data_IF_382027638194
#
_entry.id   IF_382027638194
#
_cell.length_a   1.000
_cell.length_b   1.000
_cell.length_c   1.000
_cell.angle_alpha   90.00
_cell.angle_beta   90.00
_cell.angle_gamma   90.00
#
_symmetry.space_group_name_H-M   'P 1'
#
loop_
_entity.id
_entity.type
_entity.pdbx_description
1 polymer ?
#
# COMPACT_ATOMS: atom_id res chain seq x y z
N UNK A 1 34.33 -21.34 6.87
CA UNK A 1 34.08 -20.73 6.25
C UNK A 1 34.58 -19.52 5.16
N UNK A 2 35.66 -19.07 5.32
CA UNK A 2 36.51 -17.88 4.42
C UNK A 2 37.10 -18.69 2.95
N UNK A 3 37.35 -20.20 3.09
CA UNK A 3 37.70 -21.26 1.93
C UNK A 3 36.31 -21.27 1.27
N UNK A 4 34.74 -21.72 1.50
CA UNK A 4 33.63 -21.99 0.89
C UNK A 4 33.24 -20.70 0.42
N UNK A 5 33.36 -19.27 1.12
CA UNK A 5 32.78 -18.34 0.58
C UNK A 5 33.45 -18.13 -0.90
N UNK A 6 34.94 -18.04 -0.64
CA UNK A 6 36.06 -18.15 -1.91
C UNK A 6 35.35 -18.57 -3.21
N UNK A 7 35.18 -20.45 -2.66
CA UNK A 7 34.90 -21.08 -3.93
C UNK A 7 33.02 -20.22 -4.58
N UNK A 8 32.60 -20.06 -3.59
CA UNK A 8 31.04 -19.67 -3.98
C UNK A 8 31.55 -18.41 -4.74
N UNK A 9 32.02 -17.52 -4.11
CA UNK A 9 32.39 -16.62 -5.43
C UNK A 9 33.11 -16.44 -6.66
N UNK A 10 33.56 -17.44 -6.58
CA UNK A 10 34.18 -17.93 -7.82
C UNK A 10 33.43 -18.69 -8.40
N UNK A 11 32.66 -19.73 -8.31
CA UNK A 11 31.21 -20.40 -9.01
C UNK A 11 30.36 -19.14 -9.28
N UNK A 12 29.70 -18.68 -9.02
CA UNK A 12 28.82 -17.66 -9.00
C UNK A 12 29.18 -16.64 -9.84
N UNK A 13 29.81 -16.31 -10.13
CA UNK A 13 30.99 -15.11 -10.73
C UNK A 13 31.12 -15.94 -12.25
N UNK A 14 31.25 -17.25 -12.34
CA UNK A 14 31.56 -18.37 -13.56
C UNK A 14 30.25 -18.32 -14.38
N UNK A 15 29.67 -18.82 -13.50
CA UNK A 15 27.98 -18.76 -13.84
C UNK A 15 27.14 -16.97 -14.44
N UNK A 16 27.71 -16.32 -14.04
CA UNK A 16 27.27 -14.82 -14.61
C UNK A 16 28.20 -14.72 -15.90
N UNK A 17 29.24 -15.28 -15.94
CA UNK A 17 29.89 -15.11 -17.00
C UNK A 17 29.58 -16.13 -18.32
N UNK A 18 29.11 -17.12 -17.94
CA UNK A 18 29.04 -18.16 -19.05
C UNK A 18 27.44 -17.68 -19.42
N UNK A 19 26.42 -17.01 -18.31
CA UNK A 19 25.17 -16.60 -19.17
C UNK A 19 25.25 -15.44 -20.45
N UNK A 20 26.79 -14.70 -20.39
CA UNK A 20 27.30 -13.50 -21.55
C UNK A 20 26.97 -14.43 -22.91
N UNK A 21 25.88 -13.59 -23.79
CA UNK A 21 26.14 -14.23 -25.05
C UNK A 21 27.61 -15.22 -25.98
N UNK A 22 28.39 -14.23 -25.40
CA UNK A 22 29.58 -13.74 -25.67
C UNK A 22 30.64 -15.68 -25.31
N UNK A 23 30.17 -15.89 -24.42
CA UNK A 23 30.51 -17.14 -23.58
C UNK A 23 29.20 -18.56 -23.57
N UNK A 24 28.34 -17.87 -23.77
CA UNK A 24 27.00 -18.88 -23.80
C UNK A 24 27.17 -19.94 -24.27
N UNK A 25 28.52 -21.00 -24.49
CA UNK A 25 28.79 -22.47 -24.78
C UNK A 25 27.36 -23.18 -24.55
N UNK A 26 26.66 -23.43 -25.43
CA UNK A 26 25.19 -24.53 -25.42
C UNK A 26 25.26 -26.11 -25.07
N UNK A 27 26.50 -26.33 -24.48
CA UNK A 27 27.05 -27.78 -24.00
C UNK A 27 26.84 -28.09 -22.67
N UNK A 28 27.40 -27.53 -21.67
CA UNK A 28 27.90 -26.96 -20.53
C UNK A 28 26.60 -27.29 -19.80
N UNK A 29 25.90 -26.03 -19.89
CA UNK A 29 24.24 -26.23 -19.12
C UNK A 29 23.18 -26.95 -19.49
N UNK A 30 23.58 -27.60 -20.74
CA UNK A 30 22.26 -28.28 -21.14
C UNK A 30 22.58 -30.29 -21.15
N UNK A 31 23.86 -30.33 -20.50
CA UNK A 31 24.09 -32.02 -20.17
C UNK A 31 24.05 -32.04 -19.23
N UNK A 32 23.25 -32.99 -19.14
CA UNK A 32 23.19 -34.23 -17.27
C UNK A 32 24.22 -35.26 -17.87
N UNK A 33 25.40 -35.01 -17.59
CA UNK A 33 26.25 -35.42 -17.41
C UNK A 33 26.05 -35.77 -15.47
N UNK A 34 25.77 -36.95 -15.95
CA UNK A 34 25.92 -37.62 -13.94
C UNK A 34 27.51 -37.88 -14.16
N UNK A 35 28.05 -37.47 -13.02
CA UNK A 35 29.07 -37.73 -12.53
C UNK A 35 29.72 -37.06 -11.21
N UNK A 36 29.11 -36.95 -10.03
CA UNK A 36 29.62 -36.49 -8.73
C UNK A 36 29.15 -35.19 -8.70
N UNK A 37 28.80 -34.31 -6.98
CA UNK A 37 28.14 -33.22 -7.35
C UNK A 37 29.07 -32.01 -7.74
N UNK A 38 29.43 -31.42 -9.06
CA UNK A 38 29.83 -30.00 -8.92
C UNK A 38 28.91 -29.50 -8.13
N UNK A 39 29.29 -28.28 -7.75
CA UNK A 39 28.75 -27.21 -7.30
C UNK A 39 27.68 -26.46 -7.94
N UNK A 40 26.38 -26.51 -7.20
CA UNK A 40 25.00 -25.98 -7.56
C UNK A 40 24.78 -24.91 -6.84
N UNK A 41 24.11 -24.76 -7.33
CA UNK A 41 23.38 -23.44 -6.31
C UNK A 41 22.42 -24.12 -5.14
N UNK A 42 22.00 -25.10 -5.41
CA UNK A 42 21.20 -25.81 -4.62
C UNK A 42 21.92 -26.14 -3.60
N UNK A 43 22.83 -26.66 -3.68
CA UNK A 43 24.09 -27.39 -2.30
C UNK A 43 24.32 -26.26 -1.60
N UNK A 44 24.75 -25.26 -2.13
CA UNK A 44 25.56 -23.87 -1.64
C UNK A 44 24.23 -23.09 -0.85
N UNK A 45 22.87 -23.19 -1.21
CA UNK A 45 21.88 -22.95 -0.35
C UNK A 45 21.76 -23.46 1.00
N UNK A 46 21.70 -24.34 1.05
CA UNK A 46 21.91 -25.89 1.95
C UNK A 46 23.14 -25.53 3.13
N UNK A 47 23.94 -24.83 2.83
CA UNK A 47 25.21 -24.92 3.07
C UNK A 47 25.02 -24.43 4.76
N UNK A 48 25.62 -24.88 5.73
CA UNK A 48 25.48 -24.46 6.89
C UNK A 48 26.16 -22.95 7.52
N UNK A 49 26.86 -22.74 6.68
CA UNK A 49 27.36 -21.68 6.82
C UNK A 49 26.52 -20.41 6.63
N UNK A 50 25.41 -19.32 7.21
CA UNK A 50 25.16 -18.07 6.44
C UNK A 50 25.45 -17.66 5.76
N UNK A 51 27.25 -17.32 5.58
CA UNK A 51 27.37 -16.46 4.43
C UNK A 51 27.62 -17.12 3.40
N UNK A 52 27.89 -18.06 2.87
CA UNK A 52 27.53 -18.88 1.96
C UNK A 52 26.12 -18.33 1.64
N UNK A 53 25.02 -19.04 2.36
CA UNK A 53 23.65 -18.77 1.89
C UNK A 53 23.56 -17.34 1.43
N UNK A 54 23.49 -16.12 2.13
CA UNK A 54 23.89 -14.74 1.67
C UNK A 54 23.92 -14.80 0.57
N UNK A 55 25.47 -14.94 0.28
CA UNK A 55 26.13 -14.50 -0.94
C UNK A 55 25.74 -15.01 -2.39
N UNK A 56 24.96 -16.05 -2.06
CA UNK A 56 23.95 -16.73 -2.74
C UNK A 56 22.73 -16.61 -3.47
N UNK A 57 22.39 -15.89 -2.50
CA UNK A 57 20.87 -15.57 -2.36
C UNK A 57 21.24 -13.65 -3.12
N UNK A 58 22.06 -13.25 -2.27
CA UNK A 58 22.63 -11.56 -3.27
C UNK A 58 22.95 -12.37 -5.16
N UNK A 59 23.33 -13.05 -5.27
CA UNK A 59 24.09 -13.50 -6.37
C UNK A 59 22.29 -13.53 -7.11
N UNK A 60 21.88 -14.57 -6.91
CA UNK A 60 20.63 -14.79 -7.20
C UNK A 60 19.45 -13.70 -7.59
N UNK A 61 19.81 -12.85 -6.43
CA UNK A 61 18.36 -11.16 -6.73
C UNK A 61 19.32 -10.40 -7.34
N UNK A 62 20.87 -10.78 -7.84
CA UNK A 62 21.16 -9.77 -8.95
C UNK A 62 20.59 -10.41 -10.06
N UNK A 63 20.49 -11.87 -10.50
CA UNK A 63 20.25 -12.62 -11.70
C UNK A 63 18.81 -11.77 -11.90
N UNK A 64 17.67 -12.23 -10.66
CA UNK A 64 16.63 -11.83 -11.08
C UNK A 64 16.19 -10.73 -11.40
N UNK A 65 16.70 -9.43 -10.85
CA UNK A 65 16.87 -8.08 -11.17
C UNK A 65 17.36 -7.76 -12.81
N UNK A 66 18.44 -8.64 -13.31
CA UNK A 66 19.03 -8.66 -14.50
C UNK A 66 17.67 -9.22 -15.41
N UNK A 67 16.85 -10.71 -14.88
CA UNK A 67 16.25 -11.27 -15.96
C UNK A 67 14.66 -9.79 -16.07
N UNK A 68 14.55 -9.57 -14.70
CA UNK A 68 12.79 -8.40 -14.57
C UNK A 68 13.06 -6.83 -15.64
N UNK A 69 14.71 -6.94 -15.79
CA UNK A 69 14.97 -5.25 -16.59
C UNK A 69 15.14 -5.68 -17.80
N UNK A 70 13.82 -4.66 -18.95
CA UNK A 70 13.51 -4.59 -19.85
C UNK A 70 14.36 -4.64 -21.18
N UNK A 71 15.66 -4.52 -20.48
CA UNK A 71 16.92 -3.91 -21.92
C UNK A 71 18.24 -5.53 -21.81
N UNK A 72 17.51 -6.31 -21.03
CA UNK A 72 18.63 -7.63 -21.12
C UNK A 72 18.40 -8.54 -22.41
N UNK A 73 19.56 -8.38 -22.96
CA UNK A 73 19.75 -9.76 -24.20
C UNK A 73 18.81 -10.56 -24.05
N UNK A 74 17.64 -11.48 -24.79
CA UNK A 74 16.58 -12.02 -24.00
C UNK A 74 17.20 -13.40 -24.17
N UNK A 75 18.61 -13.94 -24.78
CA UNK A 75 19.99 -15.00 -24.52
C UNK A 75 19.95 -14.97 -23.20
N UNK A 76 20.14 -14.01 -22.66
CA UNK A 76 21.51 -14.08 -21.64
C UNK A 76 20.54 -13.62 -20.04
N UNK A 77 19.15 -13.33 -20.38
CA UNK A 77 17.69 -13.90 -19.44
C UNK A 77 17.81 -14.90 -19.50
N UNK A 78 17.55 -15.84 -20.64
CA UNK A 78 17.23 -17.53 -20.65
C UNK A 78 17.83 -17.86 -20.17
N UNK A 79 19.08 -17.86 -20.07
CA UNK A 79 20.52 -18.58 -19.36
C UNK A 79 20.37 -18.77 -17.86
N UNK A 80 19.96 -17.63 -17.69
CA UNK A 80 19.90 -17.16 -15.80
C UNK A 80 18.84 -17.85 -15.33
N UNK A 81 17.35 -17.77 -15.63
CA UNK A 81 16.14 -18.56 -16.23
C UNK A 81 16.58 -19.83 -16.19
N UNK A 82 17.10 -20.78 -16.64
CA UNK A 82 16.95 -21.81 -16.69
C UNK A 82 18.68 -22.52 -14.90
N UNK A 83 19.34 -21.45 -14.62
CA UNK A 83 19.76 -22.11 -13.65
C UNK A 83 19.31 -21.44 -12.78
N UNK A 84 18.00 -20.74 -12.08
CA UNK A 84 17.03 -21.20 -11.48
C UNK A 84 15.79 -21.49 -11.54
N UNK A 85 15.94 -22.41 -12.69
CA UNK A 85 14.39 -23.04 -13.02
C UNK A 85 14.50 -24.94 -11.71
N UNK A 86 13.55 -24.85 -11.50
CA UNK A 86 13.36 -26.20 -10.47
C UNK A 86 13.95 -25.80 -9.14
N UNK A 87 14.67 -24.40 -8.25
CA UNK A 87 14.73 -23.96 -7.17
C UNK A 87 13.61 -23.34 -6.70
N UNK A 88 12.55 -23.51 -7.09
CA UNK A 88 11.26 -22.82 -6.17
C UNK A 88 10.91 -23.68 -5.11
N UNK A 89 10.71 -25.05 -5.42
CA UNK A 89 10.77 -26.07 -4.26
C UNK A 89 11.69 -26.08 -2.75
N UNK A 90 13.32 -25.43 -3.49
CA UNK A 90 14.06 -25.30 -2.33
C UNK A 90 13.76 -24.12 -1.92
N UNK A 91 13.73 -23.00 -2.23
CA UNK A 91 13.17 -21.81 -1.67
C UNK A 91 12.28 -21.90 -0.71
N UNK A 92 11.34 -22.49 -1.42
CA UNK A 92 10.05 -22.38 -0.32
C UNK A 92 10.46 -23.44 1.25
N UNK A 93 11.25 -25.03 0.87
CA UNK A 93 11.39 -25.49 1.74
C UNK A 93 12.82 -24.59 2.79
N UNK A 94 13.31 -24.27 2.88
CA UNK A 94 14.73 -23.04 3.25
C UNK A 94 13.92 -22.06 3.95
N UNK A 95 13.13 -21.50 3.15
CA UNK A 95 12.19 -20.28 3.68
C UNK A 95 11.19 -20.66 5.01
N UNK A 96 11.08 -21.71 5.46
CA UNK A 96 10.34 -22.36 6.39
C UNK A 96 11.49 -22.79 7.64
N UNK A 97 12.37 -23.13 7.39
CA UNK A 97 13.44 -23.59 8.15
C UNK A 97 14.90 -22.72 8.43
N UNK A 98 14.52 -21.40 7.82
CA UNK A 98 16.03 -20.35 8.01
C UNK A 98 15.83 -19.60 9.29
N UNK A 99 16.77 -19.70 9.95
CA UNK A 99 16.76 -19.04 11.27
C UNK A 99 17.73 -17.57 11.07
N UNK A 100 18.15 -17.45 10.24
CA UNK A 100 19.03 -16.45 9.77
C UNK A 100 18.15 -15.39 9.24
N UNK A 101 17.75 -14.07 10.01
CA UNK A 101 17.23 -12.88 9.64
C UNK A 101 17.73 -12.37 8.15
N UNK A 102 18.38 -12.58 8.33
CA UNK A 102 19.19 -11.68 6.79
C UNK A 102 18.98 -12.43 5.60
N UNK A 103 19.74 -14.06 5.72
CA UNK A 103 19.30 -15.18 4.75
C UNK A 103 17.88 -15.09 4.67
N UNK A 104 16.52 -15.28 5.87
CA UNK A 104 15.19 -16.02 5.62
C UNK A 104 14.83 -13.91 4.97
N UNK A 105 15.09 -12.65 4.85
CA UNK A 105 14.60 -11.70 4.07
C UNK A 105 15.20 -11.80 2.57
N UNK A 106 16.14 -12.24 2.11
CA UNK A 106 16.32 -12.47 0.93
C UNK A 106 16.00 -13.76 0.40
N UNK A 107 15.78 -14.70 0.95
CA UNK A 107 14.76 -15.89 0.64
C UNK A 107 13.20 -15.27 0.48
N UNK A 108 12.86 -14.28 0.71
CA UNK A 108 11.70 -13.95 0.63
C UNK A 108 11.28 -12.85 -0.50
N UNK A 109 12.75 -11.88 -0.47
CA UNK A 109 12.89 -11.49 -1.82
C UNK A 109 12.90 -12.16 -3.26
N UNK A 110 13.65 -13.30 -2.91
CA UNK A 110 14.14 -13.63 -4.01
C UNK A 110 12.53 -14.79 -4.49
N UNK A 111 11.85 -15.36 -3.89
CA UNK A 111 10.10 -15.89 -3.70
C UNK A 111 9.70 -14.44 -4.69
N UNK A 112 9.37 -13.32 -4.15
CA UNK A 112 8.72 -12.37 -4.41
C UNK A 112 8.84 -12.57 -5.98
N UNK A 113 10.29 -12.05 -6.26
CA UNK A 113 10.53 -11.63 -7.67
C UNK A 113 10.64 -12.68 -8.70
N UNK A 114 9.96 -14.07 -8.56
CA UNK A 114 9.75 -15.29 -9.01
C UNK A 114 8.28 -15.18 -9.99
N UNK A 115 7.99 -16.41 -10.43
CA UNK A 115 6.96 -16.61 -11.14
C UNK A 115 5.87 -16.96 -9.66
N UNK A 116 4.97 -16.39 -9.47
CA UNK A 116 3.74 -17.05 -8.89
C UNK A 116 3.13 -18.19 -9.11
N UNK A 117 2.89 -18.50 -10.34
CA UNK A 117 2.39 -20.00 -10.63
C UNK A 117 3.24 -21.29 -10.39
N UNK A 118 4.94 -20.91 -10.66
CA UNK A 118 5.73 -21.46 -10.24
C UNK A 118 5.45 -21.78 -8.37
N UNK A 119 6.30 -20.77 -8.17
CA UNK A 119 5.87 -20.84 -6.46
C UNK A 119 4.73 -21.63 -5.71
N UNK A 120 3.34 -21.00 -6.37
CA UNK A 120 2.32 -21.86 -5.73
C UNK A 120 1.74 -23.03 -6.09
N UNK A 121 2.90 -23.51 -7.57
CA UNK A 121 2.70 -25.16 -8.03
C UNK A 121 3.18 -25.86 -6.57
N UNK A 122 4.09 -25.14 -6.72
CA UNK A 122 5.32 -26.46 -5.68
C UNK A 122 4.97 -25.82 -4.00
N UNK A 123 4.30 -25.13 -3.88
CA UNK A 123 3.92 -24.74 -2.07
C UNK A 123 3.61 -26.12 -1.74
N UNK A 124 2.24 -26.59 -2.47
CA UNK A 124 1.42 -27.95 -1.76
C UNK A 124 2.29 -29.19 -1.78
N UNK A 125 2.94 -29.30 -2.67
CA UNK A 125 4.34 -30.56 -2.84
C UNK A 125 5.31 -30.07 -1.65
N UNK A 126 5.57 -28.83 -1.17
CA UNK A 126 7.05 -28.63 -1.07
C UNK A 126 6.80 -28.82 0.85
N UNK A 127 5.73 -28.00 1.57
CA UNK A 127 5.48 -27.79 2.78
C UNK A 127 4.09 -28.19 2.98
N UNK A 128 3.34 -28.88 2.22
CA UNK A 128 1.59 -28.80 2.45
C UNK A 128 0.61 -27.87 2.64
N UNK A 129 0.84 -26.88 2.03
CA UNK A 129 0.11 -25.62 2.13
C UNK A 129 -0.29 -25.29 0.94
N UNK A 130 -1.70 -25.27 1.28
CA UNK A 130 -2.29 -24.64 -0.29
C UNK A 130 -1.92 -23.13 -0.31
N UNK A 131 -2.10 -22.62 -1.68
CA UNK A 131 -2.17 -21.26 -1.54
C UNK A 131 -2.38 -20.10 -0.52
N UNK A 132 -3.54 -20.69 0.11
CA UNK A 132 -4.91 -19.92 1.07
C UNK A 132 -3.81 -19.59 2.48
N UNK A 133 -3.59 -20.70 2.88
CA UNK A 133 -2.72 -21.36 3.83
C UNK A 133 -1.06 -20.25 4.20
N UNK A 134 -0.81 -20.59 2.81
CA UNK A 134 0.59 -20.07 2.19
C UNK A 134 0.51 -18.38 2.36
N UNK A 135 -0.27 -17.71 1.91
CA UNK A 135 -0.75 -16.15 1.85
C UNK A 135 -1.09 -15.87 3.63
N UNK A 136 -1.40 -16.24 4.20
CA UNK A 136 -1.83 -16.57 5.61
C UNK A 136 -0.56 -16.59 6.20
N UNK A 137 0.31 -17.40 6.21
CA UNK A 137 1.43 -18.01 6.79
C UNK A 137 2.63 -16.17 6.18
N UNK A 138 2.83 -15.75 4.67
CA UNK A 138 3.20 -14.63 4.79
C UNK A 138 2.57 -13.31 5.59
N UNK A 139 1.32 -13.40 5.51
CA UNK A 139 0.84 -12.38 6.58
C UNK A 139 1.17 -12.26 7.69
N UNK A 140 1.37 -13.24 8.40
CA UNK A 140 1.78 -13.62 9.83
C UNK A 140 3.50 -13.37 9.84
N UNK A 141 4.30 -13.73 8.83
CA UNK A 141 5.08 -12.84 8.91
C UNK A 141 5.23 -11.34 8.92
N UNK A 142 4.81 -10.72 7.97
CA UNK A 142 4.56 -9.62 8.17
C UNK A 142 4.30 -8.91 9.58
N UNK A 143 3.20 -9.61 9.85
CA UNK A 143 3.09 -9.01 11.23
C UNK A 143 3.50 -8.78 12.50
N UNK A 144 3.99 -9.72 12.53
CA UNK A 144 4.73 -10.48 13.95
C UNK A 144 6.30 -10.61 14.08
N UNK A 145 7.30 -10.31 12.64
CA UNK A 145 8.42 -9.83 12.52
C UNK A 145 9.37 -8.58 13.33
N UNK A 146 10.25 -8.64 14.22
CA UNK A 146 11.20 -7.43 14.57
C UNK A 146 11.58 -6.66 14.05
N UNK A 147 11.84 -6.89 12.36
CA UNK A 147 12.84 -6.60 11.30
C UNK A 147 11.86 -5.99 9.98
N UNK A 148 12.08 -4.59 10.31
CA UNK A 148 11.77 -4.30 9.03
C UNK A 148 11.66 -4.22 7.91
N UNK A 149 12.88 -4.97 7.45
CA UNK A 149 12.74 -4.94 5.85
C UNK A 149 11.96 -6.70 5.58
N UNK A 150 12.19 -7.38 6.71
CA UNK A 150 11.11 -8.58 6.65
C UNK A 150 9.82 -7.89 6.44
N UNK A 151 9.29 -7.29 7.33
CA UNK A 151 8.00 -6.93 7.27
C UNK A 151 7.14 -6.47 6.11
N UNK A 152 8.60 -5.60 5.70
CA UNK A 152 8.29 -4.64 3.93
C UNK A 152 8.00 -5.73 2.29
N UNK A 153 9.12 -6.60 2.69
CA UNK A 153 9.08 -7.77 1.48
C UNK A 153 7.57 -8.92 1.74
N UNK A 154 7.23 -9.40 3.17
CA UNK A 154 6.43 -9.93 3.67
C UNK A 154 5.30 -9.04 3.10
N UNK A 155 5.45 -8.35 3.37
CA UNK A 155 3.78 -7.50 2.83
C UNK A 155 4.00 -7.17 1.35
N UNK A 156 5.17 -6.87 0.76
CA UNK A 156 5.08 -6.69 -0.60
C UNK A 156 4.47 -8.03 -1.23
N UNK A 157 5.25 -9.29 -0.72
CA UNK A 157 4.90 -10.25 -1.29
C UNK A 157 3.75 -10.87 -0.64
N UNK A 158 2.99 -10.53 0.25
CA UNK A 158 1.64 -10.97 0.46
C UNK A 158 0.45 -10.10 -0.51
N UNK A 159 0.89 -8.86 -0.95
CA UNK A 159 -0.03 -7.95 -1.78
C UNK A 159 0.37 -8.46 -3.05
N UNK A 160 1.46 -9.27 -3.64
CA UNK A 160 1.14 -9.58 -4.87
C UNK A 160 0.82 -10.75 -5.23
N UNK A 161 0.34 -11.68 -3.91
CA UNK A 161 -0.13 -13.11 -4.00
C UNK A 161 -1.28 -12.94 -3.44
N UNK A 162 -1.87 -11.89 -3.23
CA UNK A 162 -3.47 -11.58 -2.87
C UNK A 162 -4.08 -10.93 -4.31
N UNK A 163 -3.28 -10.38 -5.23
CA UNK A 163 -3.90 -9.42 -6.53
C UNK A 163 -3.70 -11.08 -7.51
N UNK A 164 -2.89 -12.06 -7.39
CA UNK A 164 -2.62 -13.14 -8.02
C UNK A 164 -3.62 -14.07 -7.55
N UNK A 165 -4.68 -14.37 -6.63
CA UNK A 165 -5.47 -14.93 -5.80
C UNK A 165 -6.69 -14.43 -6.50
N UNK A 166 -6.78 -13.40 -6.18
CA UNK A 166 -8.53 -12.43 -6.47
C UNK A 166 -8.56 -12.66 -8.04
N UNK A 167 -7.52 -12.49 -8.91
CA UNK A 167 -7.82 -12.84 -10.27
C UNK A 167 -7.80 -13.89 -10.89
N UNK A 168 -7.03 -14.91 -9.99
CA UNK A 168 -7.54 -16.35 -11.53
C UNK A 168 -7.82 -17.86 -10.23
N UNK A 169 -8.70 -17.62 -9.12
CA UNK A 169 -9.14 -18.12 -7.97
C UNK A 169 -10.59 -17.34 -7.78
N UNK A 170 -11.36 -18.76 -7.64
CA UNK A 170 -12.90 -18.42 -7.33
C UNK A 170 -13.39 -19.06 -5.67
N UNK A 171 -12.72 -19.22 -4.90
CA UNK A 171 -12.42 -18.81 -3.30
C UNK A 171 -12.89 -17.49 -2.95
N UNK A 172 -13.78 -17.58 -2.01
CA UNK A 172 -13.94 -16.44 -1.44
C UNK A 172 -12.54 -15.96 0.08
N UNK A 173 -12.09 -14.81 -0.67
CA UNK A 173 -10.75 -13.75 0.16
C UNK A 173 -10.98 -12.69 1.15
N UNK A 174 -12.38 -12.72 1.78
CA UNK A 174 -12.95 -11.86 2.36
C UNK A 174 -12.14 -11.54 3.45
N UNK A 175 -11.81 -12.90 4.58
CA UNK A 175 -10.85 -13.12 5.63
C UNK A 175 -8.89 -12.29 5.52
N UNK A 176 -8.50 -12.61 4.08
CA UNK A 176 -7.36 -12.52 4.13
C UNK A 176 -7.23 -11.03 3.58
N UNK A 177 -8.58 -10.78 2.74
CA UNK A 177 -8.63 -9.49 2.34
C UNK A 177 -8.57 -8.20 3.21
N UNK A 178 -9.32 -8.49 4.63
CA UNK A 178 -9.64 -7.66 5.36
C UNK A 178 -7.69 -7.78 6.39
N UNK A 179 -7.41 -8.74 6.69
CA UNK A 179 -6.19 -8.72 7.48
C UNK A 179 -4.86 -8.00 6.81
N UNK A 180 -5.08 -8.13 5.18
CA UNK A 180 -3.87 -7.54 4.39
C UNK A 180 -4.00 -6.17 4.36
N UNK A 181 -5.66 -5.33 4.36
CA UNK A 181 -6.28 -4.00 4.40
C UNK A 181 -5.34 -3.73 5.64
N UNK A 182 -5.59 -4.07 7.00
CA UNK A 182 -5.26 -3.48 8.33
C UNK A 182 -3.83 -3.40 7.94
N UNK A 183 -2.73 -4.54 7.92
CA UNK A 183 -1.42 -4.67 7.76
C UNK A 183 -1.04 -3.38 6.98
N UNK A 184 -1.75 -2.97 5.15
CA UNK A 184 -1.52 -2.12 4.56
C UNK A 184 -1.83 -0.56 5.26
N UNK A 185 -2.59 -0.77 6.00
CA UNK A 185 -3.22 0.79 7.06
C UNK A 185 -1.96 0.62 7.44
N UNK A 186 -2.00 0.09 8.57
CA UNK A 186 -0.79 -0.08 9.51
C UNK A 186 0.43 0.72 8.91
N UNK A 187 1.39 0.35 8.05
CA UNK A 187 2.16 0.61 7.33
C UNK A 187 2.43 2.01 6.64
N UNK A 188 0.86 2.51 6.72
CA UNK A 188 0.70 3.69 5.86
C UNK A 188 0.50 4.62 7.25
N UNK A 189 0.31 4.43 8.26
CA UNK A 189 0.55 5.47 9.45
C UNK A 189 1.95 6.62 9.33
N UNK A 190 1.70 7.51 9.91
CA UNK A 190 2.27 8.56 10.15
C UNK A 190 3.63 8.00 10.95
N UNK A 191 2.86 7.65 12.03
CA UNK A 191 3.89 6.90 13.01
C UNK A 191 4.90 5.69 12.39
N UNK A 192 4.94 5.24 11.70
CA UNK A 192 5.31 4.40 11.35
C UNK A 192 6.71 5.06 10.48
N UNK A 193 8.00 4.07 10.41
CA UNK A 193 9.34 4.05 9.93
C UNK A 193 9.11 4.50 8.45
N UNK A 194 9.68 5.61 7.70
CA UNK A 194 10.03 5.71 6.64
C UNK A 194 9.97 4.34 5.39
N UNK A 195 10.72 3.24 5.78
CA UNK A 195 10.63 2.11 5.36
C UNK A 195 9.27 1.04 4.60
N UNK A 196 8.43 1.42 6.06
CA UNK A 196 7.11 0.69 5.98
C UNK A 196 6.20 1.81 5.04
N UNK A 197 6.42 2.71 5.19
CA UNK A 197 5.41 3.56 4.54
C UNK A 197 5.82 3.86 3.27
N UNK A 198 7.23 3.42 2.47
CA UNK A 198 7.55 3.56 1.19
C UNK A 198 7.24 2.01 0.79
N UNK A 199 7.44 1.04 1.77
CA UNK A 199 6.67 -0.35 1.12
C UNK A 199 5.25 -0.50 0.74
N UNK A 200 4.25 0.49 1.87
CA UNK A 200 3.15 0.88 1.41
C UNK A 200 2.81 1.47 0.08
N UNK A 201 3.46 2.41 -0.28
CA UNK A 201 3.15 3.39 -1.11
C UNK A 201 3.71 2.28 -2.26
N UNK A 202 5.14 1.81 -2.75
CA UNK A 202 5.13 0.77 -3.55
C UNK A 202 4.06 -0.04 -3.84
N UNK A 203 3.69 -0.89 -2.33
CA UNK A 203 2.18 -1.51 -2.88
C UNK A 203 0.82 -1.20 -3.77
N UNK A 204 0.76 -0.11 -3.14
CA UNK A 204 -0.12 0.66 -3.53
C UNK A 204 -0.04 1.00 -4.99
N UNK A 205 1.22 1.68 -5.43
CA UNK A 205 1.32 1.26 -6.76
C UNK A 205 1.01 0.07 -7.60
N UNK A 206 1.60 -0.75 -6.60
CA UNK A 206 1.54 -2.10 -7.78
C UNK A 206 0.24 -2.59 -7.97
N UNK A 207 -0.76 -2.32 -6.95
CA UNK A 207 -1.94 -3.16 -7.11
C UNK A 207 -2.76 -2.16 -7.50
N UNK A 208 -2.49 -0.64 -8.25
CA UNK A 208 -3.30 0.20 -8.89
C UNK A 208 -4.59 -0.04 -10.03
N UNK A 209 -3.45 -1.45 -11.07
CA UNK A 209 -4.37 -1.31 -12.11
C UNK A 209 -5.82 -2.72 -11.78
N UNK A 210 -5.39 -3.17 -10.70
CA UNK A 210 -6.14 -4.43 -10.16
C UNK A 210 -7.29 -4.12 -9.35
N UNK A 211 -7.20 -3.21 -8.42
CA UNK A 211 -7.94 -2.40 -7.17
C UNK A 211 -8.08 -1.81 -7.37
N UNK A 212 -7.57 -0.66 -7.31
CA UNK A 212 -7.56 0.99 -7.53
C UNK A 212 -8.57 1.66 -8.58
N UNK A 213 -8.61 1.20 -9.72
CA UNK A 213 -8.58 1.37 -10.77
C UNK A 213 -9.66 0.70 -12.01
N UNK A 214 -9.89 -0.73 -11.55
CA UNK A 214 -10.42 -1.96 -11.92
C UNK A 214 -11.72 -0.89 -11.66
N UNK A 215 -12.66 -1.70 -12.79
CA UNK A 215 -14.19 -1.53 -13.54
C UNK A 215 -15.43 -2.13 -12.84
N UNK A 216 -14.64 -3.65 -12.21
CA UNK A 216 -15.27 -4.18 -11.60
C UNK A 216 -15.00 -4.46 -9.77
N UNK A 217 -14.06 -3.79 -9.42
CA UNK A 217 -13.97 -3.21 -8.49
C UNK A 217 -13.76 -4.60 -7.45
N UNK A 218 -13.16 -5.34 -7.54
CA UNK A 218 -12.92 -6.57 -6.83
C UNK A 218 -12.98 -6.78 -5.59
N UNK A 219 -12.23 -5.73 -5.07
CA UNK A 219 -12.50 -5.45 -3.55
C UNK A 219 -13.99 -5.26 -2.76
N UNK A 220 -14.65 -4.64 -3.39
CA UNK A 220 -16.19 -3.98 -3.65
C UNK A 220 -15.62 -2.24 -3.25
N UNK A 221 -16.48 -1.44 -3.08
CA UNK A 221 -16.46 -0.13 -2.62
C UNK A 221 -15.39 0.24 -1.82
N UNK A 222 -16.11 -0.55 -0.36
CA UNK A 222 -15.90 0.20 0.98
C UNK A 222 -14.27 -0.05 0.76
N UNK A 223 -13.68 -1.31 0.29
CA UNK A 223 -12.09 -1.63 0.94
C UNK A 223 -11.05 -0.72 -0.28
N UNK A 224 -11.85 -0.75 -1.57
CA UNK A 224 -10.70 -0.11 -2.38
C UNK A 224 -10.82 0.96 -1.85
N UNK A 225 -12.19 2.22 -1.38
CA UNK A 225 -11.81 3.36 -0.80
C UNK A 225 -11.21 3.62 0.35
N UNK A 226 -11.22 2.24 1.25
CA UNK A 226 -10.19 2.34 2.13
C UNK A 226 -8.89 2.48 1.82
N UNK A 227 -7.98 1.93 0.43
CA UNK A 227 -7.01 1.77 0.63
C UNK A 227 -6.74 2.94 -0.24
N UNK A 228 -7.55 3.82 -0.93
CA UNK A 228 -7.55 4.87 -1.75
C UNK A 228 -7.27 6.27 -0.30
N UNK A 229 -7.63 5.98 1.06
CA UNK A 229 -7.87 6.81 2.42
C UNK A 229 -5.95 6.70 2.82
N UNK A 230 -5.72 5.19 2.14
CA UNK A 230 -4.19 4.92 2.72
C UNK A 230 -3.28 5.59 1.48
N UNK A 231 -3.59 6.19 0.66
CA UNK A 231 -3.20 6.77 -0.65
C UNK A 231 -2.87 8.45 -0.48
N UNK A 232 -4.35 8.50 0.07
CA UNK A 232 -4.38 10.03 0.64
C UNK A 232 -3.46 10.54 1.67
N UNK A 233 -3.34 9.66 3.06
CA UNK A 233 -2.69 9.62 4.10
C UNK A 233 -0.27 9.86 3.81
N UNK A 234 -0.49 8.82 2.58
CA UNK A 234 1.05 8.90 2.05
C UNK A 234 1.02 9.65 0.81
N UNK A 235 0.59 10.39 0.35
CA UNK A 235 0.65 11.82 -0.06
C UNK A 235 0.72 12.96 0.75
N UNK A 236 0.36 13.02 1.77
CA UNK A 236 0.81 13.70 2.56
C UNK A 236 1.59 13.87 3.92
N UNK A 237 2.74 12.61 3.66
CA UNK A 237 3.71 11.96 4.46
C UNK A 237 4.79 13.58 4.03
N UNK A 238 5.90 14.23 5.70
CA UNK A 238 6.24 14.69 5.26
C UNK A 238 8.02 14.36 4.47
N UNK A 239 8.21 13.09 4.05
CA UNK A 239 8.83 12.74 3.90
C UNK A 239 8.80 12.33 2.20
N UNK A 240 10.12 12.91 1.34
CA UNK A 240 9.57 13.34 -0.04
C UNK A 240 9.44 11.94 -0.83
N UNK A 241 10.14 11.50 -0.14
CA UNK A 241 10.23 10.14 -1.02
C UNK A 241 9.37 9.08 -0.64
N UNK A 242 8.51 9.44 -0.02
CA UNK A 242 6.87 8.24 0.41
C UNK A 242 6.43 9.11 -0.62
N UNK A 243 6.32 10.36 -0.81
CA UNK A 243 4.95 11.77 -1.52
C UNK A 243 5.46 11.03 -2.84
N UNK A 244 6.82 11.37 -3.47
CA UNK A 244 6.91 10.93 -5.00
C UNK A 244 6.76 9.23 -5.50
N UNK A 245 6.66 8.13 -4.39
CA UNK A 245 6.59 7.24 -4.48
C UNK A 245 4.96 6.70 -4.66
N UNK A 246 4.12 7.36 -3.69
CA UNK A 246 2.54 7.35 -4.01
C UNK A 246 1.81 8.06 -4.94
N UNK A 247 2.67 9.03 -5.63
CA UNK A 247 2.25 9.89 -6.84
C UNK A 247 2.13 8.88 -7.90
N UNK A 248 3.30 7.65 -7.52
CA UNK A 248 3.07 6.99 -8.58
C UNK A 248 2.12 5.75 -9.49
N UNK A 249 0.47 6.16 -8.04
CA UNK A 249 -0.83 5.45 -8.04
C UNK A 249 -1.26 6.42 -8.93
N UNK A 250 -1.48 8.07 -8.79
CA UNK A 250 -1.92 8.80 -9.83
C UNK A 250 -1.48 9.02 -10.80
N UNK A 251 -0.33 8.88 -11.14
CA UNK A 251 0.47 8.23 -12.75
C UNK A 251 0.29 6.70 -13.41
N UNK A 252 -0.21 5.76 -12.92
CA UNK A 252 -0.50 4.68 -13.20
C UNK A 252 -1.87 4.86 -13.46
N UNK A 253 -2.91 5.17 -12.69
CA UNK A 253 -4.26 5.45 -13.33
C UNK A 253 -4.39 6.73 -14.40
N UNK A 254 -3.92 7.47 -14.49
CA UNK A 254 -3.83 8.44 -15.56
C UNK A 254 -3.43 7.67 -17.17
N UNK A 255 -2.38 7.00 -16.84
CA UNK A 255 -1.70 6.07 -17.60
C UNK A 255 -2.27 5.07 -18.67
N UNK A 256 -3.44 4.82 -18.03
CA UNK A 256 -4.33 4.01 -18.51
C UNK A 256 -5.69 4.27 -19.41
N UNK A 257 -5.31 3.95 -20.50
CA UNK A 257 -6.31 4.94 -21.90
C UNK A 257 -7.95 4.41 -21.58
N UNK A 258 -8.28 4.14 -20.66
CA UNK A 258 -9.35 3.54 -20.39
C UNK A 258 -10.40 4.70 -19.38
N UNK A 259 -9.33 4.92 -18.97
CA UNK A 259 -10.08 5.80 -17.52
C UNK A 259 -10.43 7.50 -17.53
N UNK A 260 -8.76 7.61 -18.06
CA UNK A 260 -8.63 9.49 -17.81
C UNK A 260 -8.46 10.51 -19.31
N UNK A 261 -9.13 10.98 -19.96
CA UNK A 261 -9.64 12.01 -21.38
C UNK A 261 -8.37 13.32 -21.17
N UNK A 262 -8.51 13.56 -19.75
CA UNK A 262 -8.69 15.62 -19.76
C UNK A 262 -7.26 15.98 -18.97
N UNK A 263 -6.12 15.31 -18.87
CA UNK A 263 -5.01 15.83 -17.94
C UNK A 263 -3.94 15.45 -18.91
N UNK A 264 -3.61 16.34 -19.72
CA UNK A 264 -2.66 16.09 -20.50
C UNK A 264 -0.90 15.76 -19.69
N UNK A 265 0.14 15.02 -20.33
CA UNK A 265 1.29 14.87 -19.94
C UNK A 265 1.84 15.42 -18.42
N UNK A 266 1.62 15.29 -17.71
CA UNK A 266 1.99 16.18 -16.39
C UNK A 266 3.23 15.79 -16.29
N UNK A 267 4.03 16.25 -16.17
CA UNK A 267 5.80 16.34 -15.46
C UNK A 267 5.82 16.37 -14.03
N UNK A 268 5.22 14.96 -13.93
CA UNK A 268 5.24 14.63 -12.20
C UNK A 268 6.39 14.73 -11.52
N UNK A 269 7.62 15.66 -11.63
CA UNK A 269 9.43 15.80 -11.33
C UNK A 269 8.90 15.91 -10.00
N UNK A 270 8.47 16.99 -9.22
CA UNK A 270 7.95 17.09 -8.43
C UNK A 270 6.31 17.56 -8.18
N UNK A 271 5.68 17.10 -7.01
CA UNK A 271 4.19 17.43 -6.69
C UNK A 271 4.54 17.32 -5.31
N UNK A 272 3.63 18.70 -5.16
CA UNK A 272 3.46 19.32 -4.04
C UNK A 272 2.41 18.57 -3.16
N UNK A 273 2.45 18.31 -2.17
CA UNK A 273 1.35 17.63 -1.37
C UNK A 273 -0.26 18.37 -1.65
N UNK A 274 -0.22 19.14 -1.84
CA UNK A 274 -1.85 19.98 -1.87
C UNK A 274 -2.27 19.51 -3.30
N UNK A 275 -1.00 19.55 -4.48
CA UNK A 275 -1.44 19.50 -5.92
C UNK A 275 -1.05 18.06 -5.60
N UNK A 276 -0.40 17.19 -4.87
CA UNK A 276 -1.04 15.40 -5.18
C UNK A 276 -2.28 15.26 -4.56
N UNK A 277 -3.04 16.11 -3.68
CA UNK A 277 -4.11 15.54 -3.26
C UNK A 277 -5.33 16.26 -4.09
N UNK A 278 -5.23 17.19 -4.85
CA UNK A 278 -6.32 18.04 -5.86
C UNK A 278 -6.36 16.36 -6.71
N UNK A 279 -5.37 16.46 -7.19
CA UNK A 279 -5.22 15.35 -8.34
C UNK A 279 -5.95 13.78 -7.72
N UNK A 280 -5.29 13.44 -6.86
CA UNK A 280 -6.28 12.31 -6.38
C UNK A 280 -7.53 12.66 -6.29
N UNK A 281 -8.32 13.25 -5.09
CA UNK A 281 -9.40 13.63 -4.94
C UNK A 281 -10.61 13.80 -6.37
N UNK A 282 -9.76 14.43 -7.52
CA UNK A 282 -10.41 14.68 -8.57
C UNK A 282 -10.14 13.39 -9.46
N UNK A 283 -9.41 12.30 -9.42
CA UNK A 283 -9.15 10.85 -9.54
C UNK A 283 -10.19 9.82 -9.03
N UNK A 284 -10.39 10.16 -7.92
CA UNK A 284 -11.13 9.20 -7.24
C UNK A 284 -12.66 9.91 -7.50
N UNK A 285 -12.89 10.83 -7.74
CA UNK A 285 -14.11 11.66 -8.20
C UNK A 285 -14.88 10.85 -9.62
N UNK A 286 -13.88 11.05 -10.85
CA UNK A 286 -13.86 10.50 -11.64
C UNK A 286 -14.24 9.04 -11.47
N UNK A 287 -13.47 7.96 -10.67
CA UNK A 287 -13.45 6.64 -11.01
C UNK A 287 -15.25 6.61 -10.48
N UNK A 288 -15.66 7.10 -9.13
CA UNK A 288 -17.05 6.70 -8.27
C UNK A 288 -17.94 7.49 -9.56
N UNK A 289 -17.86 8.17 -10.62
CA UNK A 289 -18.49 8.17 -11.76
C UNK A 289 -18.83 7.12 -12.30
N UNK A 290 -16.96 6.54 -13.04
CA UNK A 290 -16.81 5.40 -13.44
C UNK A 290 -17.49 4.29 -12.92
N UNK A 291 -17.39 3.51 -11.99
CA UNK A 291 -18.49 2.57 -11.24
C UNK A 291 -19.52 2.79 -11.07
N UNK A 292 -20.24 3.96 -11.17
CA UNK A 292 -21.70 4.26 -11.05
C UNK A 292 -21.90 4.24 -9.50
N UNK A 293 -20.91 4.47 -8.50
CA UNK A 293 -21.08 4.36 -7.27
C UNK A 293 -20.68 6.13 -6.61
N UNK A 294 -21.30 6.69 -7.30
CA UNK A 294 -21.44 8.12 -6.96
C UNK A 294 -22.15 8.42 -5.41
N UNK A 295 -23.15 7.95 -5.46
CA UNK A 295 -23.58 7.78 -3.71
C UNK A 295 -23.35 7.71 -2.65
N UNK A 296 -22.90 6.26 -2.40
CA UNK A 296 -22.04 5.51 -1.56
C UNK A 296 -20.61 6.17 -1.55
N UNK A 297 -20.13 6.45 -2.56
CA UNK A 297 -19.17 7.19 -2.58
C UNK A 297 -18.65 8.84 -1.60
N UNK A 298 -19.54 9.02 -2.42
CA UNK A 298 -20.08 10.49 -1.71
C UNK A 298 -20.16 10.15 0.25
N UNK A 299 -21.17 8.96 0.50
CA UNK A 299 -21.48 8.91 1.86
C UNK A 299 -20.60 8.43 2.56
N UNK A 300 -18.85 7.92 2.14
CA UNK A 300 -17.75 7.78 2.44
C UNK A 300 -16.95 8.75 2.60
N UNK A 301 -16.89 9.43 1.57
CA UNK A 301 -15.85 10.38 1.61
C UNK A 301 -16.06 11.75 2.79
N UNK A 302 -17.58 11.62 3.18
CA UNK A 302 -18.15 12.65 4.29
C UNK A 302 -17.78 12.16 5.31
N UNK A 303 -17.82 11.28 5.91
CA UNK A 303 -17.23 10.11 6.85
C UNK A 303 -15.60 10.57 6.74
N UNK A 304 -15.32 10.66 5.81
CA UNK A 304 -13.49 11.29 6.20
C UNK A 304 -12.97 12.89 6.01
N UNK A 305 -13.95 13.22 6.03
CA UNK A 305 -14.63 14.76 6.11
C UNK A 305 -14.28 14.94 7.69
N UNK A 306 -15.34 14.09 8.23
CA UNK A 306 -15.86 14.12 9.40
C UNK A 306 -14.96 13.76 10.87
N UNK A 307 -13.89 12.59 10.11
CA UNK A 307 -12.52 11.73 11.06
C UNK A 307 -13.63 11.98 12.50
N UNK A 308 -14.12 11.07 12.77
CA UNK A 308 -15.31 10.47 14.44
C UNK A 308 -13.83 10.50 15.57
N UNK A 309 -13.13 9.97 15.11
CA UNK A 309 -11.65 9.46 15.94
C UNK A 309 -11.21 10.72 16.91
N UNK A 310 -10.87 11.59 16.14
CA UNK A 310 -10.36 12.82 16.52
C UNK A 310 -10.35 13.74 17.17
N UNK A 311 -12.07 13.82 17.09
CA UNK A 311 -13.32 14.61 17.99
C UNK A 311 -13.36 13.61 19.57
N UNK A 312 -13.07 12.26 20.02
CA UNK A 312 -13.26 11.22 20.69
C UNK A 312 -11.94 11.84 21.76
N UNK A 313 -10.75 11.53 20.84
CA UNK A 313 -9.28 11.91 21.46
C UNK A 313 -8.91 13.25 22.44
N UNK A 314 -9.21 14.11 20.49
CA UNK A 314 -9.81 16.13 21.91
C UNK A 314 -10.24 15.97 22.72
N UNK A 315 -11.46 15.26 23.27
CA UNK A 315 -12.22 15.72 24.18
C UNK A 315 -11.64 14.96 25.55
N UNK A 316 -11.10 13.56 25.38
CA UNK A 316 -10.67 13.31 26.51
C UNK A 316 -9.09 14.11 26.75
N UNK A 317 -8.69 14.63 25.84
CA UNK A 317 -7.45 15.03 26.23
C UNK A 317 -7.74 16.49 26.79
N UNK A 318 -8.94 17.30 26.77
CA UNK A 318 -9.41 18.70 27.00
C UNK A 318 -9.69 18.52 28.60
N UNK A 319 -10.40 17.01 28.65
CA UNK A 319 -11.14 17.05 30.07
C UNK A 319 -10.24 16.55 30.83
N UNK A 320 -9.15 15.89 30.22
CA UNK A 320 -8.03 15.07 31.21
C UNK A 320 -6.69 16.47 31.51
N UNK A 321 -6.37 17.76 30.92
CA UNK A 321 -5.76 18.91 30.99
C UNK A 321 -4.22 18.17 30.83
N UNK A 322 -3.83 17.72 29.76
CA UNK A 322 -2.09 17.45 29.45
C UNK A 322 -1.63 18.87 29.25
N UNK A 323 -0.76 19.01 29.90
CA UNK A 323 0.51 20.08 29.59
C UNK A 323 1.04 19.51 28.48
N UNK A 324 1.38 19.20 27.09
CA UNK A 324 1.87 19.36 26.08
C UNK A 324 2.62 20.64 25.96
N UNK A 325 3.34 20.76 25.87
CA UNK A 325 4.38 22.19 25.49
C UNK A 325 4.85 22.28 24.19
N UNK A 326 4.44 23.25 23.73
CA UNK A 326 4.52 23.66 22.33
C UNK A 326 5.97 23.35 21.37
N UNK A 327 5.09 22.11 20.75
CA UNK A 327 6.66 21.84 19.90
C UNK A 327 6.18 22.71 18.09
N UNK A 328 7.07 23.45 17.66
CA UNK A 328 7.17 24.07 16.46
C UNK A 328 7.26 23.99 15.70
N UNK A 329 7.05 22.49 15.47
CA UNK A 329 6.67 21.59 13.80
C UNK A 329 5.00 21.37 13.44
N UNK A 330 3.93 22.00 14.74
CA UNK A 330 2.37 21.54 14.62
C UNK A 330 1.58 22.62 14.06
N UNK A 331 2.80 24.06 13.74
CA UNK A 331 1.55 25.29 12.45
C UNK A 331 1.96 24.84 11.23
N UNK A 332 2.81 24.09 10.56
CA UNK A 332 3.15 22.97 9.68
C UNK A 332 1.50 22.16 9.30
N UNK A 333 1.33 21.05 9.86
CA UNK A 333 0.68 20.11 10.37
C UNK A 333 -1.01 20.68 10.20
N UNK A 334 -1.53 21.61 11.24
CA UNK A 334 -2.14 22.52 10.75
C UNK A 334 -3.05 22.48 9.52
N UNK A 335 -1.81 23.42 8.68
CA UNK A 335 -2.05 23.79 7.26
C UNK A 335 -2.61 22.60 6.34
N UNK A 336 -1.42 21.45 6.48
CA UNK A 336 -1.68 20.27 6.20
C UNK A 336 -2.97 19.66 5.87
N UNK A 337 -3.42 19.59 7.65
CA UNK A 337 -5.18 19.17 7.67
C UNK A 337 -5.74 19.88 7.20
N UNK A 338 -5.71 21.19 7.26
CA UNK A 338 -6.71 21.92 6.07
C UNK A 338 -6.56 22.13 4.81
N UNK A 339 -5.51 21.70 4.51
CA UNK A 339 -5.44 21.57 2.51
C UNK A 339 -5.80 20.03 2.06
N UNK A 340 -5.85 19.32 3.22
CA UNK A 340 -6.82 17.92 2.54
C UNK A 340 -8.41 18.24 3.23
N UNK A 341 -8.66 18.73 3.60
CA UNK A 341 -10.35 19.18 4.45
C UNK A 341 -11.05 19.86 2.92
N UNK A 342 -10.12 21.03 2.27
CA UNK A 342 -10.16 21.80 1.36
C UNK A 342 -10.49 21.27 0.06
N UNK A 343 -9.31 20.51 -0.43
CA UNK A 343 -9.50 19.74 -1.51
C UNK A 343 -10.73 18.64 -1.18
N UNK A 344 -10.85 17.98 -0.54
CA UNK A 344 -11.92 16.76 -0.15
C UNK A 344 -13.08 17.35 -0.62
N UNK A 345 -13.70 18.68 0.03
CA UNK A 345 -14.48 19.32 -0.16
C UNK A 345 -15.09 19.85 -1.45
N UNK A 346 -13.80 20.69 -1.51
CA UNK A 346 -13.71 21.32 -3.37
C UNK A 346 -14.53 20.01 -4.46
N UNK A 347 -13.61 18.97 -4.20
CA UNK A 347 -14.18 17.61 -5.20
C UNK A 347 -15.59 17.42 -4.92
N UNK A 348 -15.76 17.51 -3.59
CA UNK A 348 -17.47 16.47 -3.33
C UNK A 348 -18.42 17.94 -4.05
N UNK A 349 -18.18 18.85 -3.91
CA UNK A 349 -18.75 19.74 -4.40
C UNK A 349 -18.87 19.92 -5.85
N UNK A 350 -18.05 18.75 -6.49
CA UNK A 350 -17.80 18.81 -7.72
C UNK A 350 -18.89 17.46 -8.16
N UNK A 351 -18.84 16.88 -7.70
CA UNK A 351 -19.66 15.54 -7.06
C UNK A 351 -20.95 15.93 -7.73
N UNK A 352 -21.53 16.74 -6.33
CA UNK A 352 -23.21 17.15 -6.23
C UNK A 352 -23.99 16.90 -7.45
N UNK A 353 -23.98 17.31 -8.70
CA UNK A 353 -24.42 17.38 -9.30
C UNK A 353 -24.87 16.06 -10.40
N UNK A 354 -23.78 15.26 -10.28
CA UNK A 354 -24.01 13.96 -10.91
C UNK A 354 -23.83 13.05 -9.69
N UNK A 355 -24.11 13.48 -8.98
CA UNK A 355 -25.00 12.00 -7.63
C UNK A 355 -26.63 12.30 -7.81
N UNK A 356 -26.22 11.02 -7.65
CA UNK A 356 -27.87 10.02 -8.07
C UNK A 356 -27.85 9.73 -6.40
N UNK A 357 -28.64 10.07 -5.86
CA UNK A 357 -28.89 9.17 -4.47
C UNK A 357 -29.83 8.63 -4.38
N UNK A 358 -29.73 7.05 -3.66
CA UNK A 358 -30.99 6.18 -3.68
C UNK A 358 -31.37 6.08 -2.19
N UNK A 359 -32.53 5.46 -2.27
CA UNK A 359 -32.79 5.08 -0.62
C UNK A 359 -32.19 4.93 0.33
N UNK A 360 -31.55 4.00 0.22
CA UNK A 360 -30.54 3.39 1.02
C UNK A 360 -29.65 4.14 1.43
N UNK A 361 -28.68 5.48 0.30
CA UNK A 361 -27.56 6.07 0.82
C UNK A 361 -28.73 7.05 1.08
N UNK A 362 -29.55 7.68 1.39
CA UNK A 362 -30.42 8.83 1.82
C UNK A 362 -30.34 8.87 3.28
N UNK A 363 -30.48 7.49 3.81
CA UNK A 363 -30.70 7.01 4.92
C UNK A 363 -29.36 7.22 5.99
N UNK A 364 -28.43 6.69 4.96
CA UNK A 364 -26.72 6.73 5.51
C UNK A 364 -26.33 8.43 5.81
N UNK A 365 -27.00 9.63 4.58
CA UNK A 365 -26.55 10.42 4.34
C UNK A 365 -27.51 11.35 5.97
N UNK A 366 -28.76 10.98 6.07
CA UNK A 366 -29.54 11.45 7.14
C UNK A 366 -28.83 11.27 8.79
N UNK A 367 -27.92 9.95 8.72
CA UNK A 367 -27.43 9.27 9.90
C UNK A 367 -25.72 10.22 9.97
N UNK A 368 -25.47 10.82 8.85
CA UNK A 368 -24.03 11.56 8.66
C UNK A 368 -24.31 13.05 9.06
N UNK A 369 -25.66 13.61 8.73
CA UNK A 369 -25.94 14.48 9.04
C UNK A 369 -26.39 15.51 10.60
N UNK A 370 -27.21 14.37 11.18
CA UNK A 370 -27.15 13.86 12.44
C UNK A 370 -25.77 13.74 13.08
N UNK A 371 -25.01 13.04 12.77
CA UNK A 371 -23.45 12.52 13.59
C UNK A 371 -22.60 14.31 13.53
N UNK A 372 -23.13 14.83 12.53
CA UNK A 372 -22.50 16.27 11.96
C UNK A 372 -22.71 17.32 12.91
N UNK A 373 -24.50 17.43 12.96
CA UNK A 373 -25.01 18.25 13.97
C UNK A 373 -24.47 17.96 15.36
N UNK A 374 -24.10 16.48 16.05
CA UNK A 374 -24.02 16.70 17.51
C UNK A 374 -22.69 17.21 17.62
N UNK A 375 -21.45 16.45 16.75
CA UNK A 375 -20.29 17.10 16.63
C UNK A 375 -20.29 18.50 16.59
N UNK A 376 -21.22 19.42 16.11
CA UNK A 376 -21.31 20.75 15.72
C UNK A 376 -21.53 21.10 17.30
N UNK A 377 -22.54 20.63 18.05
CA UNK A 377 -22.65 20.99 19.34
C UNK A 377 -21.23 20.89 20.40
N UNK A 378 -21.54 20.12 19.95
CA UNK A 378 -20.20 19.62 21.02
C UNK A 378 -18.69 20.77 20.75
N UNK A 379 -18.63 20.16 19.79
CA UNK A 379 -17.15 21.70 19.48
C UNK A 379 -17.93 22.96 20.00
N UNK A 380 -18.95 23.27 20.02
CA UNK A 380 -19.43 24.81 20.55
C UNK A 380 -19.09 24.95 21.51
N UNK A 381 -19.51 23.55 22.76
CA UNK A 381 -19.49 23.58 23.80
C UNK A 381 -17.98 23.74 24.48
N UNK A 382 -17.01 22.61 23.53
CA UNK A 382 -15.84 22.93 23.91
C UNK A 382 -15.59 24.29 23.84
N UNK A 383 -15.59 24.59 22.40
CA UNK A 383 -14.90 26.22 22.22
C UNK A 383 -15.48 27.30 23.36
N UNK A 384 -16.64 27.00 24.08
CA UNK A 384 -16.77 27.82 25.15
C UNK A 384 -16.59 27.44 26.87
N UNK A 385 -15.65 26.66 26.81
CA UNK A 385 -15.31 26.00 27.79
C UNK A 385 -13.23 26.21 28.10
N UNK A 386 -13.17 26.62 26.69
CA UNK A 386 -11.47 27.11 26.86
C UNK A 386 -12.22 28.85 27.69
N UNK A 387 -10.70 28.98 27.91
CA UNK A 387 -10.11 30.85 28.65
C UNK A 387 -11.14 31.45 27.30
N UNK A 388 -11.33 33.02 28.14
CA UNK A 388 -11.67 33.71 27.16
C UNK A 388 -10.58 34.76 26.66
N UNK A 389 -10.50 34.48 25.11
CA UNK A 389 -9.33 34.77 24.36
C UNK A 389 -8.27 33.70 24.46
N UNK A 390 -8.98 32.44 23.68
CA UNK A 390 -7.90 31.31 23.18
C UNK A 390 -7.52 31.28 21.77
N UNK A 391 -7.80 32.42 20.82
CA UNK A 391 -7.07 32.92 19.92
C UNK A 391 -5.90 33.47 20.35
N UNK A 392 -5.73 33.96 21.08
CA UNK A 392 -4.77 34.61 21.31
C UNK A 392 -3.55 33.97 22.44
N UNK A 393 -4.13 33.05 23.02
CA UNK A 393 -3.38 31.85 23.61
C UNK A 393 -2.32 30.51 23.00
N UNK A 394 -2.89 30.62 21.26
CA UNK A 394 -2.50 30.18 20.60
C UNK A 394 -2.29 28.67 20.73
N UNK A 395 -3.66 28.03 21.87
CA UNK A 395 -3.53 26.51 22.35
C UNK A 395 -3.76 25.85 21.29
N UNK A 396 -2.70 24.52 21.28
CA UNK A 396 -2.93 23.66 20.77
C UNK A 396 -4.84 22.55 20.45
N UNK A 397 -5.67 22.79 21.37
CA UNK A 397 -7.12 22.51 21.52
C UNK A 397 -7.71 23.43 20.77
N UNK A 398 -7.48 24.66 20.71
CA UNK A 398 -8.32 25.48 20.15
C UNK A 398 -7.95 25.73 18.37
N UNK A 399 -6.91 25.21 17.97
CA UNK A 399 -6.41 24.73 16.56
C UNK A 399 -7.43 23.87 16.33
N UNK A 400 -7.17 22.63 17.08
CA UNK A 400 -7.72 21.39 16.76
C UNK A 400 -9.32 21.73 16.68
N UNK A 401 -9.61 22.34 17.57
CA UNK A 401 -11.03 22.42 17.13
C UNK A 401 -11.80 23.43 15.63
N UNK A 402 -11.05 24.19 15.75
CA UNK A 402 -11.06 24.60 14.75
C UNK A 402 -11.27 24.37 13.45
N UNK A 403 -10.04 23.52 13.43
CA UNK A 403 -9.93 22.60 12.28
C UNK A 403 -11.35 21.66 12.17
N UNK A 404 -11.59 20.78 13.34
CA UNK A 404 -12.91 20.26 13.16
C UNK A 404 -14.25 20.99 13.23
N UNK A 405 -14.08 22.25 13.33
CA UNK A 405 -15.20 23.39 12.82
C UNK A 405 -15.57 23.41 11.59
N UNK A 406 -14.27 23.63 10.77
CA UNK A 406 -14.25 23.84 9.19
C UNK A 406 -14.31 22.54 8.63
N UNK A 407 -14.42 21.02 9.33
CA UNK A 407 -14.73 20.12 8.48
C UNK A 407 -16.28 19.94 8.43
N UNK A 408 -17.17 19.96 9.56
CA UNK A 408 -17.88 19.70 10.62
C UNK A 408 -18.87 20.81 9.61
N UNK A 409 -18.92 22.12 9.28
CA UNK A 409 -18.99 23.40 8.77
C UNK A 409 -19.73 23.13 7.54
N UNK A 410 -18.30 22.26 6.46
CA UNK A 410 -18.15 21.55 4.74
C UNK A 410 -19.20 20.95 4.95
N UNK A 411 -19.06 19.68 5.70
CA UNK A 411 -19.86 18.43 5.85
C UNK A 411 -21.20 18.91 5.72
N UNK A 412 -22.05 20.24 6.57
CA UNK A 412 -22.89 20.12 6.86
C UNK A 412 -23.79 20.54 5.41
N UNK A 413 -22.75 22.08 4.75
CA UNK A 413 -22.79 22.56 3.59
C UNK A 413 -23.13 21.59 2.31
N UNK A 414 -22.27 20.31 2.24
CA UNK A 414 -22.62 19.61 1.43
C UNK A 414 -23.79 18.47 1.63
N UNK A 415 -24.63 18.52 3.18
CA UNK A 415 -25.35 17.46 2.84
C UNK A 415 -26.88 18.43 2.79
N UNK A 416 -26.54 19.54 3.38
CA UNK A 416 -27.60 20.48 2.80
C UNK A 416 -27.87 20.89 1.07
N UNK A 417 -26.97 20.35 0.66
CA UNK A 417 -26.73 20.90 -1.37
C UNK A 417 -27.22 19.60 -2.01
N UNK A 418 -26.94 18.17 -0.82
CA UNK A 418 -27.52 16.55 -1.36
C UNK A 418 -29.07 16.77 -0.66
N UNK A 419 -29.84 17.60 -0.51
CA UNK A 419 -31.22 17.88 -0.01
C UNK A 419 -31.71 16.50 1.01
N UNK A 420 -30.28 16.23 2.30
CA UNK A 420 -30.55 15.86 3.22
C UNK A 420 -30.89 16.38 4.70
N UNK A 421 -32.36 16.80 4.06
CA UNK A 421 -33.27 17.74 5.32
C UNK A 421 -34.26 18.39 5.07
N UNK A 422 -34.62 18.84 3.94
CA UNK A 422 -36.15 18.81 3.22
C UNK A 422 -37.11 18.22 2.91
N UNK A 423 -36.88 16.41 3.11
CA UNK A 423 -38.21 15.56 2.72
C UNK A 423 -38.97 15.31 4.28
N UNK A 424 -39.03 15.85 5.44
CA UNK A 424 -39.83 15.98 6.70
C UNK A 424 -41.42 16.58 6.50
N UNK A 425 -40.79 17.90 5.21
CA UNK A 425 -42.26 18.51 5.23
C UNK A 425 -42.67 18.10 3.45
N UNK A 426 -42.87 17.04 3.56
CA UNK A 426 -44.37 16.73 2.01
C UNK A 426 -44.87 15.57 1.89
N UNK A 427 -45.43 14.72 2.42
CA UNK A 427 -46.40 14.03 1.81
C UNK A 427 -47.44 13.17 3.45
#
# INVERSE_FOLDING_TARGET
AQFLQSITRLFTSMCSVMAEPRFANRNFLTKKNTKKPGLSVEFLLHSDFCEVRLLVLETILLWLNQVNAKHVMEEKGNILLNLLSGLEETFIKIAVKEQHPECFCKILEVLYKMDLRNVLSKTEDAIKMNPRKFLHWIMNIANTSGSIEIQSISLKFASKLLVHLIQNWQEDLESETKQWLELVSYCSEDEQQTDLRLAAAEILVSITPFFLTDQKLPLGLSDTLFLWRCVVQLLQSEEQIVRDTAVGVIRLALSQENTFRKTGELDFHVVNAALALDLAFSLLCELLQLWGQTGAGVSVLLEWLLKEDDLKDLKCTIVMGNDYLFDKGQANFWAEKLTEVRQLSKHLLLLIPVTRVSSCEQRKLYQLARLASDQAQLVTQLLKELPPTPEFSQSVEFTKLAIQNERISLCLKILSLLEVGNGICKS
#
